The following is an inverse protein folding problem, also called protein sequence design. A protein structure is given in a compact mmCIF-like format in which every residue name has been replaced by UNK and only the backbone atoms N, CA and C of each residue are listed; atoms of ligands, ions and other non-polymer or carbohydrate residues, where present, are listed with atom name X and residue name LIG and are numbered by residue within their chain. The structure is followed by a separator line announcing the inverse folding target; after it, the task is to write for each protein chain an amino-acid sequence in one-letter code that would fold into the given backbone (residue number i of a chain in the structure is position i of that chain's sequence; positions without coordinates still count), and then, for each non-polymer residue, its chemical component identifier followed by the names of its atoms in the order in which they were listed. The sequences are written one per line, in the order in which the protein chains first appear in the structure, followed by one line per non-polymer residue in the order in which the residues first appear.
data_IF_294573642234
#
_entry.id   IF_294573642234
#
_cell.length_a   1.000
_cell.length_b   1.000
_cell.length_c   1.000
_cell.angle_alpha   90.00
_cell.angle_beta   90.00
_cell.angle_gamma   90.00
#
_symmetry.space_group_name_H-M   'P 1'
#
loop_
_entity.id
_entity.type
_entity.pdbx_description
1 polymer ?
#
# COMPACT_ATOMS: atom_id res chain seq x y z
N UNK A 1 0.21 28.49 40.75
CA UNK A 1 -0.39 27.71 39.95
C UNK A 1 0.48 26.60 40.97
N UNK A 2 -0.21 25.98 41.30
CA UNK A 2 -0.10 24.61 42.10
C UNK A 2 0.59 23.23 41.42
N UNK A 3 1.77 22.99 41.73
CA UNK A 3 2.87 22.09 41.46
C UNK A 3 1.72 20.63 41.18
N UNK A 4 1.60 20.33 40.00
CA UNK A 4 0.57 18.50 39.99
C UNK A 4 1.85 18.31 39.62
N UNK A 5 2.75 17.45 40.84
CA UNK A 5 3.52 16.36 40.32
C UNK A 5 2.58 15.06 40.17
N UNK A 6 2.70 14.06 39.22
CA UNK A 6 1.86 13.12 38.72
C UNK A 6 2.93 11.64 40.01
N UNK A 7 2.30 11.31 40.78
CA UNK A 7 2.72 10.61 41.41
C UNK A 7 2.44 9.42 40.95
N UNK A 8 3.23 8.67 40.35
CA UNK A 8 2.89 7.02 39.56
C UNK A 8 2.59 6.34 40.66
N UNK A 9 0.58 5.48 40.63
CA UNK A 9 0.07 5.22 41.21
C UNK A 9 1.49 3.79 41.57
N UNK A 10 1.94 4.05 42.31
CA UNK A 10 2.25 2.60 43.53
C UNK A 10 1.40 1.34 43.50
N UNK A 11 1.21 0.91 42.15
CA UNK A 11 0.52 -0.54 42.42
C UNK A 11 1.98 -1.60 42.57
N UNK A 12 1.69 -2.28 43.55
CA UNK A 12 1.96 -3.80 43.74
C UNK A 12 2.23 -4.11 43.10
N UNK A 13 1.47 -4.11 41.96
CA UNK A 13 1.36 -4.92 40.47
C UNK A 13 3.02 -5.02 39.48
N UNK A 14 3.70 -3.19 39.93
CA UNK A 14 4.81 -3.49 39.11
C UNK A 14 5.74 -4.24 39.91
N UNK A 15 5.92 -3.72 41.57
CA UNK A 15 6.66 -4.95 42.27
C UNK A 15 6.82 -6.16 41.86
N UNK A 16 5.38 -6.90 41.99
CA UNK A 16 5.00 -7.95 41.70
C UNK A 16 5.49 -8.42 39.98
N UNK A 17 5.16 -7.92 39.13
CA UNK A 17 5.79 -7.61 37.69
C UNK A 17 7.53 -7.93 37.55
N UNK A 18 8.06 -7.14 37.98
CA UNK A 18 9.46 -7.22 38.47
C UNK A 18 10.12 -7.99 38.79
N UNK A 19 9.59 -8.91 39.97
CA UNK A 19 9.59 -9.77 40.97
C UNK A 19 9.40 -11.36 39.75
N UNK A 20 8.13 -11.39 39.20
CA UNK A 20 7.71 -12.30 38.32
C UNK A 20 8.98 -11.85 36.98
N UNK A 21 10.13 -12.12 37.20
CA UNK A 21 10.79 -12.97 35.98
C UNK A 21 10.68 -14.19 36.50
N UNK A 22 9.67 -14.56 35.71
CA UNK A 22 9.68 -16.09 35.67
C UNK A 22 10.97 -16.70 35.32
N UNK A 23 11.84 -17.18 36.26
CA UNK A 23 13.69 -17.64 35.85
C UNK A 23 12.89 -18.45 34.60
N UNK A 24 13.62 -18.79 33.76
CA UNK A 24 13.86 -19.70 32.48
C UNK A 24 14.57 -20.76 33.22
N UNK A 25 13.84 -21.71 33.72
CA UNK A 25 14.06 -23.06 34.70
C UNK A 25 13.86 -23.65 33.48
N UNK A 26 14.66 -23.87 32.08
CA UNK A 26 13.67 -24.84 30.73
C UNK A 26 15.56 -25.00 29.92
N UNK A 27 16.50 -25.14 30.53
CA UNK A 27 17.34 -26.34 29.97
C UNK A 27 16.60 -27.46 30.19
N UNK A 28 16.01 -27.83 29.58
CA UNK A 28 14.69 -29.28 29.11
C UNK A 28 15.58 -29.58 27.92
N UNK A 29 15.81 -31.15 27.77
CA UNK A 29 16.39 -31.62 26.77
C UNK A 29 15.32 -31.21 25.76
N UNK A 30 15.53 -31.55 24.54
CA UNK A 30 14.34 -31.46 23.47
C UNK A 30 13.36 -32.80 23.26
N UNK A 31 12.21 -32.76 23.92
CA UNK A 31 11.27 -33.64 23.78
C UNK A 31 10.44 -33.72 22.77
N UNK A 32 10.70 -34.23 22.16
CA UNK A 32 9.69 -34.78 20.93
C UNK A 32 8.55 -34.52 21.13
N UNK A 33 8.18 -35.77 22.03
CA UNK A 33 6.83 -35.03 22.79
C UNK A 33 6.47 -33.46 22.53
N UNK A 34 7.37 -32.28 23.22
CA UNK A 34 7.18 -31.03 22.76
C UNK A 34 6.95 -30.62 21.70
N UNK A 35 7.88 -30.91 20.42
CA UNK A 35 8.04 -29.98 19.25
C UNK A 35 6.55 -30.77 18.45
N UNK A 36 6.29 -32.16 19.14
CA UNK A 36 4.51 -32.73 18.45
C UNK A 36 3.60 -31.42 18.84
N UNK A 37 3.32 -31.34 20.10
CA UNK A 37 2.83 -30.19 20.51
C UNK A 37 2.58 -29.09 19.89
N UNK A 38 3.77 -28.86 19.05
CA UNK A 38 3.54 -27.38 18.53
C UNK A 38 3.17 -27.82 16.92
N UNK A 39 3.90 -28.62 16.79
CA UNK A 39 2.93 -29.47 14.74
C UNK A 39 1.64 -29.28 15.51
N UNK A 40 1.13 -30.27 16.64
CA UNK A 40 -0.38 -30.12 16.36
C UNK A 40 -1.24 -28.72 16.93
N UNK A 41 -0.67 -27.80 16.99
CA UNK A 41 -1.23 -25.96 17.04
C UNK A 41 -1.12 -25.94 15.75
N UNK A 42 -0.50 -26.26 14.92
CA UNK A 42 0.06 -25.25 13.65
C UNK A 42 -1.43 -26.46 12.72
N UNK A 43 -0.99 -28.04 13.50
CA UNK A 43 -2.37 -28.91 12.46
C UNK A 43 -3.56 -28.30 12.58
N UNK A 44 -4.21 -28.31 14.09
CA UNK A 44 -5.10 -27.26 14.25
C UNK A 44 -5.57 -25.68 14.37
N UNK A 45 -4.50 -24.93 13.77
CA UNK A 45 -4.90 -23.74 12.89
C UNK A 45 -4.97 -23.84 11.53
N UNK A 46 -5.12 -25.42 10.82
CA UNK A 46 -5.49 -25.77 9.56
C UNK A 46 -6.97 -25.77 9.37
N UNK A 47 -7.59 -26.07 10.62
CA UNK A 47 -8.94 -26.20 10.04
C UNK A 47 -9.70 -25.01 10.96
N UNK A 48 -8.94 -24.19 10.77
CA UNK A 48 -9.93 -22.64 11.45
C UNK A 48 -9.96 -21.73 10.42
N UNK A 49 -10.51 -20.64 10.01
CA UNK A 49 -11.67 -19.98 8.91
C UNK A 49 -10.67 -18.70 8.78
N UNK A 50 -10.04 -18.55 7.82
CA UNK A 50 -8.91 -17.67 7.54
C UNK A 50 -9.40 -16.23 8.16
N UNK A 51 -8.94 -15.83 8.55
CA UNK A 51 -9.21 -13.82 8.95
C UNK A 51 -9.03 -12.93 7.60
N UNK A 52 -8.51 -13.50 6.29
CA UNK A 52 -7.89 -12.69 5.54
C UNK A 52 -9.90 -11.84 4.76
N UNK A 53 -9.58 -10.68 4.56
CA UNK A 53 -10.91 -10.52 3.71
C UNK A 53 -10.12 -9.92 2.37
N UNK A 54 -11.04 -10.13 1.37
CA UNK A 54 -11.37 -10.11 -0.34
C UNK A 54 -10.90 -8.70 -0.76
N UNK A 55 -9.96 -8.15 -0.54
CA UNK A 55 -10.02 -6.61 -1.10
C UNK A 55 -9.56 -6.53 -2.19
N UNK A 56 -9.38 -5.71 -3.65
CA UNK A 56 -10.52 -4.62 -3.34
C UNK A 56 -12.16 -4.88 -3.30
N UNK A 57 -12.57 -6.21 -3.75
CA UNK A 57 -14.64 -6.62 -3.02
C UNK A 57 -14.97 -6.45 -2.35
N UNK A 58 -14.57 -6.74 -1.01
CA UNK A 58 -14.51 -6.81 0.40
C UNK A 58 -13.63 -5.80 1.04
N UNK A 59 -14.17 -4.53 1.39
CA UNK A 59 -13.52 -3.47 1.98
C UNK A 59 -13.22 -3.72 4.00
N UNK A 60 -12.57 -3.02 4.05
CA UNK A 60 -12.90 -3.23 5.75
C UNK A 60 -13.47 -1.96 6.21
N UNK A 61 -14.70 -2.44 6.90
CA UNK A 61 -15.18 -1.38 7.90
C UNK A 61 -14.53 -0.88 8.73
N UNK A 62 -14.41 0.95 8.05
CA UNK A 62 -13.51 1.58 9.08
C UNK A 62 -14.58 2.05 10.71
N UNK A 63 -13.65 2.94 11.65
CA UNK A 63 -14.57 3.31 12.29
C UNK A 63 -14.99 4.81 12.64
N UNK A 64 -15.97 5.08 13.07
CA UNK A 64 -17.21 6.32 12.81
C UNK A 64 -15.98 6.97 13.26
N UNK A 65 -14.76 6.96 13.55
CA UNK A 65 -14.26 8.15 13.78
C UNK A 65 -12.38 8.45 13.13
N UNK A 66 -12.73 7.25 11.82
CA UNK A 66 -11.38 7.28 11.24
C UNK A 66 -11.07 8.29 10.74
N UNK A 67 -10.13 9.01 10.69
CA UNK A 67 -8.83 9.74 9.94
C UNK A 67 -8.87 9.70 8.91
N UNK A 68 -9.56 9.74 7.65
CA UNK A 68 -9.34 9.58 6.18
C UNK A 68 -9.12 11.17 5.42
N UNK A 69 -9.61 10.67 4.61
CA UNK A 69 -9.68 11.90 3.27
C UNK A 69 -10.78 13.44 3.66
N UNK A 70 -9.53 14.29 3.95
CA UNK A 70 -10.50 15.79 4.02
C UNK A 70 -11.06 16.42 3.22
N UNK A 71 -12.37 17.37 3.47
CA UNK A 71 -13.36 17.27 3.13
C UNK A 71 -14.20 18.75 3.78
N UNK A 72 -14.25 19.68 2.20
CA UNK A 72 -14.54 21.19 2.88
C UNK A 72 -16.25 20.85 2.49
N UNK A 73 -17.27 21.23 3.46
CA UNK A 73 -18.64 21.11 3.81
C UNK A 73 -19.43 22.20 3.04
N UNK A 74 -20.06 22.19 2.25
CA UNK A 74 -21.33 23.16 2.53
C UNK A 74 -22.86 23.38 3.24
N UNK A 75 -23.11 24.16 3.76
CA UNK A 75 -24.44 24.52 4.30
C UNK A 75 -25.25 23.60 3.76
N UNK A 76 -26.74 23.35 3.82
CA UNK A 76 -27.88 23.35 3.42
C UNK A 76 -27.96 24.35 2.30
N UNK A 77 -28.17 25.35 2.60
CA UNK A 77 -28.35 26.76 1.33
C UNK A 77 -27.73 26.11 -0.24
N UNK A 78 -26.66 25.85 0.75
CA UNK A 78 -25.28 25.52 -0.61
C UNK A 78 -23.78 26.15 -0.10
N UNK A 79 -24.05 27.49 0.60
CA UNK A 79 -23.08 28.36 1.34
C UNK A 79 -21.98 27.53 1.81
N UNK A 80 -20.97 27.93 1.12
CA UNK A 80 -19.59 27.23 2.20
C UNK A 80 -19.42 27.31 3.43
N UNK A 81 -18.74 26.05 4.55
CA UNK A 81 -18.81 26.31 5.73
C UNK A 81 -17.65 27.30 6.10
N UNK A 82 -16.66 27.37 5.26
CA UNK A 82 -15.05 27.89 5.29
C UNK A 82 -15.60 29.30 4.94
N UNK A 83 -14.63 29.83 6.34
CA UNK A 83 -14.81 31.54 5.71
C UNK A 83 -13.49 31.96 6.14
N UNK A 84 -12.35 31.01 5.74
CA UNK A 84 -11.10 31.52 4.99
C UNK A 84 -10.44 31.66 6.35
N UNK A 85 -10.87 31.91 7.75
CA UNK A 85 -9.93 32.14 9.27
C UNK A 85 -8.51 31.64 9.69
N UNK A 86 -8.26 30.84 8.46
CA UNK A 86 -6.95 30.33 8.50
C UNK A 86 -6.32 29.65 9.92
N UNK A 87 -7.33 29.20 10.89
CA UNK A 87 -6.72 28.58 11.86
C UNK A 87 -6.43 27.61 12.06
N UNK A 88 -6.95 26.62 10.47
CA UNK A 88 -6.69 24.97 10.54
C UNK A 88 -5.36 24.89 9.95
N UNK A 89 -4.78 26.21 9.23
CA UNK A 89 -3.41 26.18 9.06
C UNK A 89 -2.52 26.23 10.14
N UNK A 90 -2.69 27.21 11.04
CA UNK A 90 -1.69 27.48 12.14
C UNK A 90 -2.14 26.19 12.99
N UNK A 91 -3.08 25.19 13.28
CA UNK A 91 -2.99 24.23 13.76
C UNK A 91 -2.50 23.13 13.39
N UNK A 92 -1.77 22.60 12.13
CA UNK A 92 -1.54 21.66 11.38
C UNK A 92 0.43 21.57 12.12
N UNK A 93 0.28 20.44 12.85
CA UNK A 93 1.81 20.48 13.20
C UNK A 93 2.54 20.14 12.09
N UNK A 94 2.65 19.70 10.84
CA UNK A 94 3.44 19.58 9.58
C UNK A 94 3.55 21.00 8.46
N UNK A 95 2.57 21.62 8.96
CA UNK A 95 2.16 22.83 8.14
C UNK A 95 2.16 22.24 6.57
N UNK A 96 0.79 21.23 6.67
CA UNK A 96 0.35 20.68 5.60
C UNK A 96 -0.64 22.09 4.49
N UNK A 97 -1.45 22.81 5.23
CA UNK A 97 -2.72 24.11 4.76
C UNK A 97 -2.07 24.76 4.37
N UNK A 98 -2.37 25.44 3.60
CA UNK A 98 -2.79 26.91 3.04
C UNK A 98 -3.86 27.48 3.20
N UNK A 99 -4.06 28.79 3.75
CA UNK A 99 -5.12 29.20 3.53
C UNK A 99 -5.17 30.50 2.78
N UNK A 100 -5.57 31.36 2.22
CA UNK A 100 -5.45 33.09 2.16
C UNK A 100 -6.98 33.01 1.97
N UNK A 101 -7.57 33.93 3.22
CA UNK A 101 -8.82 34.37 3.20
C UNK A 101 -9.37 35.63 2.48
N UNK A 102 -9.92 35.70 2.01
CA UNK A 102 -10.51 37.20 0.82
C UNK A 102 -11.82 37.64 1.54
N UNK A 103 -12.47 38.68 1.41
CA UNK A 103 -13.94 39.19 1.98
C UNK A 103 -14.66 38.63 0.89
N UNK A 104 -16.07 38.33 1.29
CA UNK A 104 -17.12 38.42 0.45
C UNK A 104 -17.71 39.57 0.26
N UNK A 105 -18.68 40.04 -0.75
CA UNK A 105 -19.34 41.35 -1.67
C UNK A 105 -20.52 40.89 -1.45
N UNK A 106 -21.26 41.98 -1.52
CA UNK A 106 -22.81 42.25 -1.65
C UNK A 106 -23.78 41.31 -3.29
N UNK A 107 -22.66 41.33 -4.12
CA UNK A 107 -23.00 40.55 -5.26
C UNK A 107 -22.32 39.18 -5.52
N UNK A 108 -21.61 38.85 -4.39
CA UNK A 108 -21.27 37.12 -4.37
C UNK A 108 -20.77 36.98 -3.26
N UNK A 109 -21.57 36.08 -1.81
CA UNK A 109 -21.85 35.44 -1.13
C UNK A 109 -21.52 34.25 -1.63
N UNK A 110 -19.93 33.25 -0.46
CA UNK A 110 -19.37 32.53 -1.32
C UNK A 110 -19.55 31.76 0.19
N UNK A 111 -19.68 32.28 1.59
CA UNK A 111 -19.35 32.00 2.89
C UNK A 111 -20.79 32.41 3.91
N UNK A 112 -21.14 32.17 5.13
CA UNK A 112 -22.32 33.23 5.41
C UNK A 112 -21.59 34.01 6.14
N UNK A 113 -20.51 34.02 5.90
CA UNK A 113 -19.34 35.22 6.94
C UNK A 113 -18.71 36.70 5.97
N UNK A 114 -18.23 37.71 6.83
CA UNK A 114 -18.20 38.63 5.82
C UNK A 114 -16.62 38.10 5.09
N UNK A 115 -16.12 36.87 5.07
CA UNK A 115 -14.99 36.57 4.43
C UNK A 115 -14.96 35.03 4.09
N UNK A 116 -14.22 34.62 3.26
CA UNK A 116 -14.18 33.17 2.47
C UNK A 116 -12.96 32.79 2.10
N UNK A 117 -12.44 31.82 2.30
CA UNK A 117 -11.44 31.00 1.37
C UNK A 117 -11.32 31.24 0.23
N UNK A 118 -10.40 32.06 -0.29
CA UNK A 118 -10.12 32.60 -1.85
C UNK A 118 -9.24 31.43 -2.39
N UNK A 119 -8.29 31.01 -1.27
CA UNK A 119 -6.98 29.99 -1.47
C UNK A 119 -7.58 28.35 -0.23
N UNK A 120 -7.56 27.35 -0.56
CA UNK A 120 -7.39 26.15 0.43
C UNK A 120 -6.54 25.16 -0.28
N UNK A 121 -5.74 24.81 0.13
CA UNK A 121 -4.85 23.85 -0.70
C UNK A 121 -4.38 22.92 0.74
N UNK A 122 -4.15 21.20 0.68
CA UNK A 122 -4.00 20.31 1.53
C UNK A 122 -2.73 19.66 0.98
N UNK A 123 -1.51 19.56 1.76
CA UNK A 123 -0.45 18.74 1.25
C UNK A 123 -0.70 17.26 1.71
N UNK A 124 -1.21 16.32 0.90
CA UNK A 124 -1.26 14.74 1.61
C UNK A 124 0.08 14.45 1.72
N UNK A 125 1.60 14.89 1.11
CA UNK A 125 2.31 14.43 1.17
C UNK A 125 3.37 14.81 2.86
N UNK A 126 2.33 15.62 3.20
CA UNK A 126 2.95 16.28 4.21
C UNK A 126 1.89 16.07 5.62
N UNK A 127 0.67 15.62 5.25
CA UNK A 127 -0.26 15.54 6.13
C UNK A 127 0.07 14.51 7.05
N UNK A 128 -0.02 14.48 8.19
CA UNK A 128 -0.04 13.03 9.26
C UNK A 128 -1.28 12.46 9.57
N UNK A 129 -2.46 13.06 9.04
CA UNK A 129 -3.86 12.49 9.56
C UNK A 129 -4.05 12.62 10.72
N UNK A 130 -3.68 13.83 11.33
CA UNK A 130 -3.62 13.62 13.28
C UNK A 130 -5.30 14.09 13.17
N UNK A 131 -6.15 15.19 12.72
CA UNK A 131 -6.92 15.51 13.26
C UNK A 131 -7.46 16.85 13.64
N UNK A 132 -6.14 17.37 14.01
CA UNK A 132 -6.25 18.89 14.85
C UNK A 132 -7.15 20.01 13.89
N UNK A 133 -6.49 19.82 12.55
CA UNK A 133 -7.80 20.73 11.69
C UNK A 133 -8.97 20.89 11.91
N UNK A 134 -9.44 19.74 12.21
CA UNK A 134 -11.17 19.97 12.56
C UNK A 134 -11.27 20.11 13.69
N UNK A 135 -10.63 19.74 15.01
CA UNK A 135 -10.55 20.26 16.42
C UNK A 135 -10.24 21.90 16.22
N UNK A 136 -9.52 22.73 15.42
CA UNK A 136 -9.70 23.92 15.57
C UNK A 136 -10.25 24.53 14.62
N UNK A 137 -11.04 24.15 13.47
CA UNK A 137 -12.23 24.55 12.88
C UNK A 137 -13.34 25.03 13.57
N UNK A 138 -13.43 26.42 13.72
CA UNK A 138 -14.73 26.80 14.60
C UNK A 138 -16.05 26.83 14.16
N UNK A 139 -16.34 26.76 12.65
CA UNK A 139 -17.42 26.30 11.83
C UNK A 139 -17.35 24.72 11.72
N UNK A 140 -16.93 23.97 11.78
CA UNK A 140 -16.56 22.62 11.13
C UNK A 140 -16.75 22.28 9.94
N UNK A 141 -16.19 23.39 9.00
CA UNK A 141 -15.93 23.51 7.47
C UNK A 141 -15.27 22.14 6.96
N UNK A 142 -14.07 21.75 7.56
CA UNK A 142 -13.60 20.99 7.36
C UNK A 142 -13.97 19.56 8.64
N UNK A 143 -13.92 18.69 7.65
CA UNK A 143 -14.40 16.88 8.52
C UNK A 143 -13.03 16.52 7.56
N UNK A 144 -12.63 15.16 8.27
CA UNK A 144 -12.13 13.99 7.83
C UNK A 144 -13.01 12.62 7.51
N UNK A 145 -13.40 12.60 6.34
CA UNK A 145 -14.44 11.04 5.73
C UNK A 145 -13.54 9.26 6.15
N UNK A 146 -14.52 8.81 6.14
CA UNK A 146 -14.20 7.12 5.98
C UNK A 146 -12.77 6.82 4.97
N UNK A 147 -13.17 7.25 3.72
CA UNK A 147 -12.13 7.16 2.39
C UNK A 147 -10.69 7.32 2.96
N UNK A 148 -10.10 6.06 2.50
CA UNK A 148 -8.85 6.09 2.68
C UNK A 148 -7.85 5.78 1.65
N UNK A 149 -8.41 5.47 0.39
CA UNK A 149 -7.89 5.14 -0.61
C UNK A 149 -7.80 6.43 -1.81
N UNK A 150 -6.58 7.18 -1.14
CA UNK A 150 -6.05 8.29 -1.71
C UNK A 150 -4.93 8.77 -2.75
N UNK A 151 -4.35 7.12 -2.72
CA UNK A 151 -3.35 6.99 -3.37
C UNK A 151 -2.92 7.91 -4.86
N UNK A 152 -2.11 8.45 -5.26
CA UNK A 152 -1.88 8.69 -7.12
C UNK A 152 -0.73 8.69 -7.32
N UNK A 153 0.07 8.68 -8.80
CA UNK A 153 1.02 8.55 -9.18
C UNK A 153 1.63 9.66 -9.63
N UNK A 154 1.79 10.35 -8.80
CA UNK A 154 2.07 11.84 -9.49
C UNK A 154 1.87 12.94 -8.33
N UNK A 155 3.21 13.48 -7.75
CA UNK A 155 3.33 14.02 -6.79
C UNK A 155 2.66 15.61 -6.59
N UNK A 156 2.16 16.11 -7.52
CA UNK A 156 1.40 17.00 -8.24
C UNK A 156 0.31 16.71 -7.66
N UNK A 157 -0.41 15.57 -7.81
CA UNK A 157 -1.98 15.47 -7.66
C UNK A 157 -2.25 15.39 -6.08
N UNK A 158 -1.32 14.47 -5.27
CA UNK A 158 -1.19 14.84 -3.69
C UNK A 158 -1.33 16.24 -3.35
N UNK A 159 -1.14 17.30 -4.25
CA UNK A 159 -1.15 18.54 -3.35
C UNK A 159 -2.94 19.01 -3.75
N UNK A 160 -4.01 18.93 -2.98
CA UNK A 160 -5.60 19.00 -3.72
C UNK A 160 -5.56 20.36 -3.21
N UNK A 161 -6.55 21.10 -4.11
CA UNK A 161 -7.08 22.54 -3.69
C UNK A 161 -7.66 22.49 -3.57
N UNK A 162 -9.10 23.49 -3.37
CA UNK A 162 -10.16 23.92 -2.85
C UNK A 162 -11.09 23.08 -3.08
N UNK A 163 -11.57 23.37 -4.48
CA UNK A 163 -12.16 22.16 -5.60
C UNK A 163 -11.77 21.31 -5.12
N UNK A 164 -11.24 20.38 -5.37
CA UNK A 164 -11.14 19.42 -4.91
C UNK A 164 -11.39 18.37 -3.73
N UNK A 165 -11.39 19.19 -2.70
CA UNK A 165 -12.46 18.94 -1.41
C UNK A 165 -13.21 19.06 -1.18
N UNK A 166 -14.00 20.53 -2.07
CA UNK A 166 -15.34 20.34 -1.63
C UNK A 166 -16.20 19.48 -2.92
N UNK A 167 -15.76 18.86 -4.30
CA UNK A 167 -16.24 18.62 -5.01
C UNK A 167 -17.01 16.57 -4.86
N UNK A 168 -16.84 16.41 -3.48
CA UNK A 168 -17.49 15.00 -3.40
C UNK A 168 -18.83 15.20 -4.06
N UNK A 169 -20.00 16.03 -3.63
CA UNK A 169 -21.67 16.28 -4.46
C UNK A 169 -21.34 16.42 -5.48
N UNK A 170 -20.79 17.25 -6.02
CA UNK A 170 -21.04 17.39 -7.96
C UNK A 170 -20.43 16.21 -8.76
N UNK A 171 -19.64 15.18 -8.46
CA UNK A 171 -19.38 13.96 -9.18
C UNK A 171 -20.98 12.82 -9.06
N UNK A 172 -21.59 13.18 -7.97
CA UNK A 172 -22.73 12.19 -8.03
C UNK A 172 -24.02 12.72 -7.97
N UNK A 173 -24.13 14.27 -8.21
CA UNK A 173 -25.23 14.95 -8.96
C UNK A 173 -25.22 14.95 -10.55
N UNK A 174 -24.15 15.16 -10.60
CA UNK A 174 -23.85 15.34 -12.39
C UNK A 174 -24.10 13.73 -13.14
N UNK A 175 -24.37 13.12 -12.93
CA UNK A 175 -24.13 11.80 -13.69
C UNK A 175 -25.74 10.99 -13.47
N UNK A 176 -26.55 11.83 -13.50
CA UNK A 176 -28.47 11.25 -13.36
C UNK A 176 -28.41 9.86 -14.62
N UNK A 177 -27.34 9.03 -15.02
CA UNK A 177 -27.54 8.60 -16.01
C UNK A 177 -26.70 7.22 -15.54
N UNK A 178 -26.90 6.47 -14.57
CA UNK A 178 -26.18 4.79 -14.47
C UNK A 178 -26.14 3.58 -15.59
N UNK A 179 -27.00 3.67 -16.25
CA UNK A 179 -26.80 2.74 -17.48
C UNK A 179 -25.68 2.92 -18.40
N UNK A 180 -26.09 4.16 -18.88
CA UNK A 180 -24.65 4.60 -19.85
C UNK A 180 -23.39 4.92 -19.43
N UNK A 181 -23.22 5.51 -17.88
CA UNK A 181 -21.33 5.33 -17.72
C UNK A 181 -21.14 4.03 -17.64
N UNK A 182 -22.36 2.77 -16.85
CA UNK A 182 -21.24 1.32 -16.88
C UNK A 182 -21.39 0.83 -18.12
N UNK A 183 -21.66 1.17 -19.51
CA UNK A 183 -21.40 0.38 -20.72
C UNK A 183 -20.16 0.93 -21.46
N UNK A 184 -20.45 2.29 -21.03
CA UNK A 184 -18.56 3.05 -21.43
C UNK A 184 -17.51 2.63 -20.74
N UNK A 185 -17.94 2.43 -19.56
CA UNK A 185 -16.73 1.76 -18.51
C UNK A 185 -15.92 0.44 -19.56
N UNK A 186 -16.78 -0.54 -19.41
CA UNK A 186 -16.69 -1.97 -20.06
C UNK A 186 -16.19 -1.62 -21.10
N UNK A 187 -16.57 -1.15 -22.25
CA UNK A 187 -15.89 -1.01 -23.95
C UNK A 187 -15.21 -0.03 -24.05
N UNK A 188 -14.75 0.81 -22.99
CA UNK A 188 -13.31 1.81 -23.06
C UNK A 188 -12.68 1.12 -22.75
N UNK A 189 -12.75 0.06 -20.79
CA UNK A 189 -12.08 -0.86 -20.65
C UNK A 189 -11.26 -2.14 -21.47
N UNK A 190 -12.33 -2.35 -22.47
CA UNK A 190 -12.13 -3.07 -23.04
C UNK A 190 -11.36 -3.50 -24.32
N UNK A 191 -11.65 -2.16 -25.27
CA UNK A 191 -10.74 -1.42 -26.18
C UNK A 191 -9.84 -1.11 -25.95
N UNK A 192 -9.23 -0.14 -24.86
CA UNK A 192 -8.15 0.36 -24.06
C UNK A 192 -7.06 -1.04 -23.70
N UNK A 193 -7.37 -1.69 -22.98
CA UNK A 193 -7.06 -3.38 -22.69
C UNK A 193 -6.24 -4.33 -24.24
N UNK A 194 -7.09 -3.95 -25.27
CA UNK A 194 -6.72 -5.01 -26.27
C UNK A 194 -5.95 -4.05 -27.14
N UNK A 195 -6.01 -2.67 -27.48
CA UNK A 195 -5.23 -1.69 -28.10
C UNK A 195 -3.65 -1.81 -27.27
N UNK A 196 -3.32 -1.69 -25.92
CA UNK A 196 -2.20 -1.31 -25.02
C UNK A 196 -1.96 -2.90 -25.56
N UNK A 197 -2.49 -4.20 -25.43
CA UNK A 197 -2.05 -5.68 -25.38
C UNK A 197 -1.23 -5.39 -26.99
N UNK A 198 -2.24 -5.07 -28.27
CA UNK A 198 -1.57 -4.63 -29.61
C UNK A 198 -0.51 -3.78 -29.67
N UNK A 199 -0.49 -2.78 -29.70
CA UNK A 199 0.54 -1.69 -28.69
C UNK A 199 2.10 -2.43 -28.30
N UNK A 200 1.51 -3.21 -26.78
CA UNK A 200 2.51 -3.63 -26.09
C UNK A 200 3.18 -4.79 -27.01
N UNK A 201 2.43 -5.78 -27.80
CA UNK A 201 2.99 -6.61 -29.01
C UNK A 201 3.62 -6.38 -29.63
N UNK A 202 3.20 -5.09 -30.58
CA UNK A 202 4.11 -4.20 -31.34
C UNK A 202 5.28 -3.56 -30.89
N UNK A 203 5.29 -3.14 -30.19
CA UNK A 203 6.21 -2.41 -29.16
C UNK A 203 6.89 -3.38 -28.18
N UNK A 204 6.76 -4.86 -28.52
CA UNK A 204 7.35 -5.37 -27.56
C UNK A 204 9.12 -5.35 -27.65
N UNK A 205 9.25 -4.86 -27.49
CA UNK A 205 11.17 -5.22 -26.65
C UNK A 205 11.81 -5.81 -28.03
N UNK A 206 12.49 -5.19 -27.85
CA UNK A 206 13.98 -5.90 -28.42
C UNK A 206 14.69 -6.45 -27.55
N UNK A 207 14.31 -7.36 -26.67
CA UNK A 207 15.22 -8.08 -25.92
C UNK A 207 15.90 -8.88 -26.94
N UNK A 208 17.59 -8.88 -27.31
CA UNK A 208 18.09 -9.65 -27.81
C UNK A 208 18.59 -10.79 -27.02
N UNK A 209 17.82 -11.55 -27.48
CA UNK A 209 18.00 -13.04 -26.75
C UNK A 209 18.85 -13.24 -26.62
N UNK A 210 20.16 -13.44 -25.57
CA UNK A 210 21.85 -13.90 -25.14
C UNK A 210 21.66 -14.98 -25.98
N UNK A 211 21.81 -15.18 -27.32
CA UNK A 211 22.55 -16.67 -27.92
C UNK A 211 23.68 -17.62 -26.76
N UNK A 212 23.44 -17.47 -25.80
CA UNK A 212 24.53 -17.81 -25.12
C UNK A 212 24.22 -19.01 -24.24
N UNK A 213 23.89 -20.11 -24.14
CA UNK A 213 23.35 -21.33 -23.40
C UNK A 213 24.03 -21.60 -22.35
N UNK A 214 23.14 -21.29 -21.30
CA UNK A 214 23.50 -20.76 -19.85
C UNK A 214 23.89 -22.57 -19.01
N UNK A 215 23.39 -23.24 -20.18
CA UNK A 215 23.45 -24.77 -19.69
C UNK A 215 23.61 -25.74 -20.97
N UNK A 216 23.91 -26.23 -21.35
CA UNK A 216 24.89 -26.69 -22.75
C UNK A 216 23.86 -28.03 -23.00
N UNK A 217 23.33 -27.57 -24.26
CA UNK A 217 22.43 -28.57 -24.68
C UNK A 217 20.88 -28.96 -24.32
N UNK A 218 20.69 -27.54 -23.93
CA UNK A 218 19.08 -26.79 -24.16
C UNK A 218 18.45 -26.53 -25.74
N UNK A 219 19.25 -26.20 -26.23
CA UNK A 219 18.62 -25.70 -27.95
C UNK A 219 18.31 -27.15 -28.70
N UNK A 220 19.18 -28.48 -28.52
CA UNK A 220 19.03 -29.44 -29.52
C UNK A 220 17.67 -30.20 -28.65
N UNK A 221 17.41 -30.06 -27.66
CA UNK A 221 16.72 -31.23 -26.26
C UNK A 221 15.35 -30.25 -26.86
N UNK A 222 15.29 -28.56 -26.69
CA UNK A 222 14.25 -27.90 -27.26
C UNK A 222 13.47 -27.99 -28.66
N UNK A 223 14.53 -28.37 -29.83
CA UNK A 223 13.96 -28.65 -30.91
C UNK A 223 13.49 -30.03 -31.13
N UNK A 224 14.44 -30.84 -30.71
CA UNK A 224 13.52 -32.08 -30.66
C UNK A 224 12.41 -32.30 -30.04
N UNK A 225 12.72 -31.61 -28.82
CA UNK A 225 10.76 -31.99 -28.36
C UNK A 225 9.70 -31.13 -29.30
N UNK A 226 10.19 -30.31 -29.61
CA UNK A 226 9.48 -29.13 -30.47
C UNK A 226 8.63 -29.86 -32.03
N UNK A 227 9.80 -31.09 -32.41
CA UNK A 227 9.96 -31.76 -33.76
C UNK A 227 8.86 -32.95 -33.34
N UNK A 228 9.12 -33.50 -32.37
CA UNK A 228 8.26 -34.08 -31.26
C UNK A 228 7.18 -34.34 -31.26
N UNK A 229 6.72 -33.46 -30.43
CA UNK A 229 5.08 -32.70 -30.58
C UNK A 229 4.65 -32.67 -31.04
N UNK A 230 5.33 -31.45 -32.35
CA UNK A 230 4.22 -31.62 -33.94
C UNK A 230 3.94 -32.71 -34.48
N UNK A 231 4.81 -33.75 -34.72
CA UNK A 231 4.57 -35.00 -35.34
C UNK A 231 3.72 -35.91 -34.47
N UNK A 232 3.20 -36.00 -33.21
CA UNK A 232 2.30 -36.23 -32.45
C UNK A 232 0.77 -35.54 -32.38
N UNK A 233 1.18 -34.30 -32.95
CA UNK A 233 -0.19 -33.22 -33.38
C UNK A 233 -0.75 -33.65 -34.57
N UNK A 234 0.26 -33.56 -35.37
CA UNK A 234 -0.36 -34.20 -36.96
C UNK A 234 -1.07 -35.44 -37.20
N UNK A 235 -0.24 -36.33 -36.62
CA UNK A 235 -1.02 -38.02 -36.02
C UNK A 235 -2.28 -37.75 -35.51
N UNK A 236 -2.77 -37.16 -34.43
CA UNK A 236 -3.66 -36.72 -33.95
C UNK A 236 -4.80 -36.22 -34.58
N UNK A 237 -4.43 -35.42 -35.81
CA UNK A 237 -5.25 -34.55 -36.41
C UNK A 237 -5.63 -35.74 -37.88
N UNK A 238 -4.54 -36.34 -37.98
CA UNK A 238 -4.70 -37.19 -38.98
C UNK A 238 -5.70 -38.18 -38.73
N UNK A 239 -5.13 -39.03 -37.47
CA UNK A 239 -6.40 -40.24 -36.49
C UNK A 239 -8.15 -39.06 -37.19
N UNK A 240 -7.59 -38.01 -36.30
CA UNK A 240 -9.40 -37.59 -36.35
C UNK A 240 -10.08 -37.39 -37.79
N UNK A 241 -9.30 -37.31 -38.73
CA UNK A 241 -10.23 -36.71 -39.93
C UNK A 241 -10.41 -38.13 -41.09
N UNK A 242 -8.54 -39.23 -41.13
CA UNK A 242 -9.02 -40.10 -42.08
C UNK A 242 -9.76 -41.11 -41.45
N UNK A 243 -11.04 -41.29 -42.64
CA UNK A 243 -11.98 -42.75 -42.25
C UNK A 243 -13.27 -42.12 -41.54
N UNK A 244 -13.46 -41.01 -41.54
CA UNK A 244 -14.61 -40.29 -41.17
C UNK A 244 -15.60 -39.99 -42.59
N UNK A 245 -16.98 -40.33 -42.59
CA UNK A 245 -17.83 -39.83 -43.62
C UNK A 245 -18.22 -38.82 -43.29
N UNK A 246 -18.27 -37.37 -44.14
CA UNK A 246 -18.77 -35.97 -44.10
C UNK A 246 -20.41 -36.19 -43.91
N UNK A 247 -20.74 -36.19 -42.26
CA UNK A 247 -22.03 -36.38 -42.19
C UNK A 247 -22.63 -34.70 -42.09
N UNK A 248 -22.97 -34.18 -42.82
CA UNK A 248 -24.12 -32.72 -42.95
C UNK A 248 -24.44 -31.84 -41.85
N UNK A 249 -24.11 -30.67 -41.54
CA UNK A 249 -24.33 -29.94 -40.55
C UNK A 249 -25.64 -30.08 -39.48
N UNK A 250 -27.18 -30.14 -40.49
CA UNK A 250 -28.04 -30.14 -40.34
C UNK A 250 -28.28 -31.70 -39.93
N UNK A 251 -27.72 -32.70 -40.19
CA UNK A 251 -28.22 -34.12 -39.75
C UNK A 251 -27.23 -34.15 -38.50
N UNK A 252 -26.71 -33.67 -38.30
CA UNK A 252 -25.15 -33.94 -36.93
C UNK A 252 -26.00 -33.34 -35.78
N UNK A 253 -27.05 -31.88 -36.11
CA UNK A 253 -27.23 -30.67 -35.27
C UNK A 253 -29.25 -31.56 -34.98
N UNK A 254 -29.59 -32.65 -35.56
CA UNK A 254 -30.87 -32.86 -35.04
C UNK A 254 -31.72 -32.90 -34.27
N UNK A 255 -30.07 -33.50 -33.25
CA UNK A 255 -31.32 -33.51 -31.90
C UNK A 255 -30.96 -32.05 -30.91
N UNK A 256 -30.62 -31.21 -31.69
CA UNK A 256 -30.15 -30.10 -30.81
C UNK A 256 -28.40 -29.94 -30.61
N UNK A 257 -27.78 -28.34 -30.68
CA UNK A 257 -26.45 -28.57 -30.65
C UNK A 257 -25.92 -28.47 -28.98
N UNK A 258 -26.72 -28.03 -28.35
CA UNK A 258 -26.71 -28.25 -26.75
C UNK A 258 -26.55 -29.58 -26.06
N UNK A 259 -27.51 -30.12 -26.64
CA UNK A 259 -27.70 -31.29 -26.47
C UNK A 259 -26.79 -32.68 -26.75
N UNK A 260 -26.51 -32.08 -27.91
CA UNK A 260 -25.35 -33.32 -28.06
C UNK A 260 -23.70 -32.91 -28.25
N UNK A 261 -23.74 -31.60 -27.81
CA UNK A 261 -22.28 -30.71 -26.92
C UNK A 261 -22.39 -31.82 -25.50
N UNK A 262 -23.16 -31.62 -24.97
CA UNK A 262 -23.79 -31.98 -23.42
C UNK A 262 -23.30 -33.38 -23.84
N UNK A 263 -23.99 -34.65 -24.74
CA UNK A 263 -23.47 -36.19 -24.57
C UNK A 263 -21.81 -36.19 -24.77
N UNK A 264 -21.29 -35.42 -26.26
CA UNK A 264 -19.83 -35.84 -25.98
C UNK A 264 -19.31 -35.38 -24.78
N UNK A 265 -19.37 -34.28 -23.73
CA UNK A 265 -19.15 -33.91 -23.00
C UNK A 265 -18.91 -34.54 -21.78
N UNK A 266 -19.97 -34.99 -21.45
CA UNK A 266 -20.74 -35.98 -20.06
C UNK A 266 -20.84 -37.33 -20.52
N UNK A 267 -20.39 -37.46 -21.61
CA UNK A 267 -20.71 -39.36 -21.82
C UNK A 267 -19.32 -39.99 -22.44
N UNK A 268 -19.11 -39.74 -23.08
CA UNK A 268 -17.96 -39.51 -24.16
C UNK A 268 -16.68 -39.20 -23.93
N UNK A 269 -16.59 -38.10 -22.92
CA UNK A 269 -15.54 -36.84 -23.11
C UNK A 269 -15.01 -37.14 -21.69
N UNK A 270 -16.26 -37.38 -20.54
CA UNK A 270 -15.75 -37.08 -19.30
C UNK A 270 -14.46 -37.49 -18.88
N UNK A 271 -14.31 -38.52 -19.11
CA UNK A 271 -13.05 -39.14 -18.56
C UNK A 271 -12.00 -38.04 -18.82
N UNK A 272 -11.34 -37.69 -20.24
CA UNK A 272 -10.35 -36.98 -20.55
C UNK A 272 -10.69 -35.65 -20.49
N UNK A 273 -11.86 -34.75 -19.91
CA UNK A 273 -11.85 -33.62 -19.07
C UNK A 273 -11.38 -33.81 -17.73
N UNK A 274 -11.90 -34.75 -16.77
CA UNK A 274 -11.53 -34.81 -15.42
C UNK A 274 -10.27 -35.07 -15.45
N UNK A 275 -9.37 -35.85 -16.54
CA UNK A 275 -7.77 -36.16 -16.25
C UNK A 275 -6.97 -34.94 -16.82
N UNK A 276 -7.90 -34.23 -17.62
CA UNK A 276 -6.76 -32.87 -17.82
C UNK A 276 -7.22 -31.46 -16.82
N UNK A 277 -8.33 -31.87 -16.07
CA UNK A 277 -8.92 -30.66 -14.91
C UNK A 277 -7.86 -31.26 -13.92
N UNK A 278 -7.85 -32.27 -12.97
CA UNK A 278 -6.92 -32.54 -12.68
C UNK A 278 -5.80 -32.34 -12.58
N UNK A 279 -5.12 -32.52 -13.76
CA UNK A 279 -3.82 -31.93 -13.99
C UNK A 279 -3.80 -30.46 -14.24
N UNK A 280 -4.53 -29.82 -14.26
CA UNK A 280 -4.31 -28.22 -14.53
C UNK A 280 -4.22 -27.55 -13.28
N UNK A 281 -5.30 -28.55 -12.32
CA UNK A 281 -4.93 -28.05 -10.89
C UNK A 281 -4.09 -28.41 -10.21
N UNK A 282 -3.58 -29.48 -10.28
CA UNK A 282 -2.38 -30.00 -9.68
C UNK A 282 -0.98 -29.25 -9.98
N UNK A 283 -0.93 -28.81 -11.50
CA UNK A 283 -0.23 -27.60 -11.94
C UNK A 283 0.31 -26.34 -11.50
N UNK A 284 -1.05 -25.93 -11.38
CA UNK A 284 -1.48 -24.53 -10.31
C UNK A 284 -1.11 -24.84 -9.18
N UNK A 285 -1.24 -25.44 -8.36
CA UNK A 285 -1.01 -26.28 -6.79
C UNK A 285 0.55 -25.86 -6.79
N UNK A 286 1.13 -26.45 -7.83
CA UNK A 286 2.46 -27.21 -7.73
C UNK A 286 3.55 -25.56 -7.81
N UNK A 287 2.81 -24.76 -8.60
CA UNK A 287 3.33 -23.49 -9.53
C UNK A 287 3.63 -22.30 -7.96
N UNK A 288 2.01 -22.64 -7.28
CA UNK A 288 1.70 -21.86 -5.86
C UNK A 288 3.01 -22.03 -4.96
N UNK A 289 2.75 -23.92 -4.73
CA UNK A 289 3.97 -24.21 -3.77
C UNK A 289 5.32 -23.86 -4.11
N UNK A 290 5.93 -23.86 -5.36
CA UNK A 290 7.33 -23.62 -5.82
C UNK A 290 7.03 -22.01 -5.61
N UNK A 291 6.71 -20.97 -5.73
CA UNK A 291 7.07 -19.43 -5.44
C UNK A 291 6.34 -19.16 -4.18
N UNK A 292 6.22 -20.42 -3.60
CA UNK A 292 6.24 -19.73 -1.60
C UNK A 292 7.53 -19.50 -1.37
N UNK A 293 8.70 -18.67 -0.82
CA UNK A 293 9.72 -18.24 -0.64
C UNK A 293 9.44 -18.46 0.61
N UNK A 294 10.41 -19.02 1.44
CA UNK A 294 10.42 -19.08 3.05
C UNK A 294 11.06 -17.91 3.98
N UNK A 295 10.26 -17.29 4.91
CA UNK A 295 10.43 -15.80 5.23
C UNK A 295 11.74 -16.33 6.70
N UNK A 296 12.24 -15.33 6.62
CA UNK A 296 13.20 -16.01 7.84
C UNK A 296 12.99 -16.14 9.43
N UNK A 297 13.41 -17.15 10.03
CA UNK A 297 13.13 -17.74 11.03
C UNK A 297 13.00 -16.85 12.41
N UNK A 298 13.70 -15.31 12.30
CA UNK A 298 13.56 -14.38 13.14
C UNK A 298 11.67 -13.89 13.52
N UNK A 299 11.47 -14.47 14.94
CA UNK A 299 10.06 -13.59 15.43
C UNK A 299 10.16 -12.70 15.24
N UNK A 300 9.28 -11.78 14.16
CA UNK A 300 8.27 -10.72 14.97
C UNK A 300 7.89 -10.12 16.14
N UNK A 301 8.92 -9.88 16.75
CA UNK A 301 8.80 -9.34 18.05
C UNK A 301 7.46 -8.56 18.12
N UNK A 302 6.39 -8.49 18.84
CA UNK A 302 4.70 -7.90 19.16
C UNK A 302 5.40 -5.64 18.84
N UNK A 303 4.91 -5.30 18.34
CA UNK A 303 4.88 -4.17 18.61
C UNK A 303 4.81 -2.94 19.79
N UNK A 304 4.22 -3.94 21.04
CA UNK A 304 4.42 -3.79 22.38
C UNK A 304 6.02 -4.28 22.91
N UNK A 305 6.14 -5.67 22.56
CA UNK A 305 7.31 -5.82 23.25
C UNK A 305 8.34 -5.20 22.67
N UNK A 306 8.61 -4.91 21.28
CA UNK A 306 9.13 -3.56 20.74
C UNK A 306 9.54 -2.13 21.22
N UNK A 307 8.14 -1.60 21.66
CA UNK A 307 8.22 -0.37 22.67
C UNK A 307 9.09 -0.57 23.76
N UNK A 308 8.56 -1.72 24.48
CA UNK A 308 8.54 -1.71 26.22
C UNK A 308 10.58 -2.12 26.10
N UNK A 309 10.63 -3.19 25.05
CA UNK A 309 12.46 -3.12 25.00
C UNK A 309 13.30 -1.81 24.98
N UNK A 310 12.94 -0.54 24.08
CA UNK A 310 13.79 0.26 23.52
C UNK A 310 12.94 1.29 25.14
N UNK A 311 12.26 1.20 26.25
CA UNK A 311 12.01 1.53 27.37
C UNK A 311 12.61 1.39 28.16
N UNK A 312 13.66 -0.04 28.38
CA UNK A 312 13.68 -0.72 29.69
C UNK A 312 15.10 -1.37 29.19
N UNK A 313 15.72 -0.52 27.61
CA UNK A 313 17.53 -0.93 28.27
C UNK A 313 17.60 0.01 29.12
N UNK A 314 19.74 -0.10 28.94
CA UNK A 314 21.11 0.01 30.15
C UNK A 314 20.30 1.80 29.94
N UNK A 315 19.77 2.46 29.41
CA UNK A 315 19.73 4.17 29.44
C UNK A 315 18.68 4.49 28.86
N UNK A 316 18.18 5.71 28.79
CA UNK A 316 16.34 6.20 28.81
C UNK A 316 17.18 6.71 26.95
N UNK A 317 18.50 7.26 27.06
CA UNK A 317 18.76 8.33 25.69
C UNK A 317 18.40 7.03 24.43
N UNK A 318 18.01 5.69 24.60
CA UNK A 318 17.63 5.03 23.27
C UNK A 318 16.56 4.58 22.93
N UNK A 319 15.20 5.20 24.10
CA UNK A 319 14.12 4.78 23.98
C UNK A 319 13.43 5.49 23.47
N UNK A 320 13.65 6.96 22.91
CA UNK A 320 13.04 7.50 21.80
C UNK A 320 14.18 6.44 20.57
N UNK A 321 13.95 6.27 19.57
CA UNK A 321 14.70 6.02 18.55
C UNK A 321 15.51 7.15 18.36
N UNK A 322 16.37 6.77 17.42
CA UNK A 322 17.56 7.36 17.30
C UNK A 322 16.91 8.90 15.99
N UNK A 323 17.13 10.23 15.64
CA UNK A 323 16.26 10.50 15.21
C UNK A 323 16.72 10.45 14.01
N UNK A 324 15.33 10.19 12.81
CA UNK A 324 15.63 9.92 11.98
C UNK A 324 16.89 10.50 11.08
N UNK A 325 17.13 9.98 10.17
CA UNK A 325 18.52 10.59 9.41
C UNK A 325 17.81 12.11 8.72
N UNK A 326 17.94 13.29 9.17
CA UNK A 326 17.27 13.96 8.36
C UNK A 326 16.86 15.11 9.60
N UNK A 327 16.66 14.71 10.83
CA UNK A 327 15.87 15.13 12.52
C UNK A 327 16.76 16.62 12.30
N UNK A 328 16.75 17.58 12.03
CA UNK A 328 17.88 18.75 12.52
C UNK A 328 18.72 18.67 11.20
N UNK A 329 19.09 17.64 10.51
CA UNK A 329 19.56 17.82 9.22
C UNK A 329 19.53 19.03 8.48
N UNK A 330 20.63 19.64 7.72
CA UNK A 330 19.93 20.82 6.43
C UNK A 330 19.77 19.85 5.23
N UNK A 331 20.35 18.73 5.13
CA UNK A 331 20.39 17.98 3.62
C UNK A 331 20.02 16.69 4.24
N UNK A 332 19.16 15.73 3.12
CA UNK A 332 18.55 14.31 3.26
C UNK A 332 19.30 13.81 2.89
N UNK A 333 20.38 13.76 3.06
CA UNK A 333 21.78 13.09 2.55
C UNK A 333 22.29 11.74 3.36
N UNK A 334 22.54 10.67 2.88
CA UNK A 334 23.06 9.88 4.06
C UNK A 334 24.46 9.62 4.27
N UNK A 335 25.24 10.38 3.98
CA UNK A 335 26.80 11.10 3.90
C UNK A 335 27.05 12.19 5.13
N UNK A 336 25.78 12.59 5.15
CA UNK A 336 25.65 14.11 6.09
C UNK A 336 25.36 13.67 7.64
N UNK A 337 26.21 14.16 8.93
CA UNK A 337 25.36 13.83 9.79
C UNK A 337 24.24 14.65 10.23
N UNK A 338 23.24 14.68 11.05
CA UNK A 338 22.72 15.24 11.84
C UNK A 338 23.13 16.21 13.01
N UNK A 339 22.44 17.13 13.39
CA UNK A 339 22.82 18.50 13.94
C UNK A 339 21.80 17.91 15.44
N UNK A 340 22.73 17.93 16.83
CA UNK A 340 21.82 17.84 17.72
C UNK A 340 21.58 19.45 17.83
N UNK A 341 20.71 19.18 18.98
CA UNK A 341 19.83 20.67 19.55
C UNK A 341 20.77 22.30 19.51
N UNK A 342 21.76 21.88 19.94
CA UNK A 342 22.95 22.49 20.08
C UNK A 342 23.71 23.28 18.74
N UNK A 343 23.63 22.52 17.84
CA UNK A 343 24.24 22.86 16.38
C UNK A 343 25.13 21.99 15.99
N UNK A 344 25.46 20.82 16.46
CA UNK A 344 27.09 20.05 16.36
C UNK A 344 26.46 19.01 15.73
N UNK A 345 27.60 18.26 15.03
CA UNK A 345 27.41 17.36 14.25
C UNK A 345 27.12 15.61 15.26
N UNK A 346 26.59 14.90 14.58
CA UNK A 346 26.32 13.75 15.41
C UNK A 346 26.65 12.84 15.08
N UNK A 347 28.22 12.33 15.26
CA UNK A 347 28.56 10.93 14.81
C UNK A 347 27.78 9.82 14.85
N UNK A 348 26.70 9.85 15.63
CA UNK A 348 25.88 8.28 15.87
C UNK A 348 25.08 8.14 14.49
N UNK A 349 24.40 9.50 13.87
CA UNK A 349 24.00 9.49 12.95
C UNK A 349 23.98 8.56 11.69
N UNK A 350 25.36 8.91 11.36
CA UNK A 350 25.63 8.30 9.93
C UNK A 350 26.39 6.70 10.23
N UNK A 351 26.07 6.26 8.89
CA UNK A 351 26.44 4.69 8.95
C UNK A 351 27.80 4.32 9.17
N UNK A 352 27.83 3.16 10.32
CA UNK A 352 29.09 2.91 10.02
C UNK A 352 29.63 1.74 9.24
N UNK A 353 29.29 1.62 7.97
CA UNK A 353 29.47 1.13 6.55
C UNK A 353 30.39 2.39 5.81
N UNK A 354 29.67 3.54 6.10
CA UNK A 354 30.25 4.90 5.12
C UNK A 354 31.06 5.50 6.09
N UNK A 355 31.59 5.25 6.76
CA UNK A 355 32.31 5.99 8.00
C UNK A 355 33.85 5.57 7.57
N UNK A 356 33.34 4.05 7.47
CA UNK A 356 34.77 3.24 7.73
C UNK A 356 35.53 3.02 5.87
N UNK A 357 34.22 3.42 5.05
CA UNK A 357 34.65 3.60 3.81
C UNK A 357 35.35 4.87 3.51
N UNK A 358 34.88 5.90 4.45
CA UNK A 358 35.70 7.57 4.27
C UNK A 358 34.98 8.08 2.63
N UNK A 359 33.62 7.31 2.75
CA UNK A 359 32.59 7.91 1.88
C UNK A 359 31.45 9.44 2.91
N UNK A 360 32.21 9.91 3.68
CA UNK A 360 31.38 10.71 4.78
C UNK A 360 31.87 12.08 4.38
N UNK A 361 31.43 13.09 4.68
CA UNK A 361 31.52 14.65 4.36
C UNK A 361 32.31 15.33 5.40
N UNK A 362 32.83 16.63 5.64
CA UNK A 362 33.89 16.65 6.07
C UNK A 362 32.88 17.52 7.30
N UNK A 363 32.86 17.59 8.51
CA UNK A 363 31.90 17.96 9.71
C UNK A 363 31.84 19.35 9.45
N UNK A 364 33.19 20.02 9.36
CA UNK A 364 33.27 21.23 9.78
C UNK A 364 32.53 22.60 9.44
N UNK A 365 31.93 22.10 7.75
CA UNK A 365 31.48 23.33 7.39
C UNK A 365 30.11 23.45 7.48
N UNK A 366 29.34 22.37 8.41
CA UNK A 366 27.90 22.43 8.83
C UNK A 366 27.88 23.13 10.35
N UNK A 367 29.07 23.12 11.00
CA UNK A 367 28.91 23.90 12.56
C UNK A 367 28.49 25.49 12.08
N UNK A 368 27.04 25.77 13.22
CA UNK A 368 27.05 27.47 13.35
C UNK A 368 27.94 28.23 13.05
N UNK A 369 28.95 28.23 13.76
CA UNK A 369 30.00 29.16 14.09
C UNK A 369 31.13 28.80 12.65
N UNK A 370 30.46 28.42 11.30
CA UNK A 370 31.45 28.92 10.26
C UNK A 370 30.68 29.36 9.50
N UNK A 371 29.07 30.12 9.54
CA UNK A 371 28.08 30.23 8.83
C UNK A 371 28.27 32.15 8.58
N UNK A 372 28.31 32.53 7.03
CA UNK A 372 28.14 34.08 7.05
C UNK A 372 27.03 34.60 7.84
N UNK A 373 27.60 35.47 8.88
CA UNK A 373 26.42 36.11 9.34
C UNK A 373 25.72 36.94 7.93
N UNK A 374 24.61 36.69 8.34
CA UNK A 374 23.26 37.29 7.29
C UNK A 374 23.41 38.59 8.23
N UNK A 375 23.75 39.98 7.75
CA UNK A 375 23.77 41.55 7.88
C UNK A 375 22.09 41.83 7.55
N UNK A 376 21.01 41.83 8.42
CA UNK A 376 19.50 42.59 8.68
C UNK A 376 19.83 43.75 7.75
N UNK A 377 20.80 44.31 7.04
CA UNK A 377 20.58 45.78 6.72
C UNK A 377 20.28 45.85 5.40
N UNK A 378 20.01 45.39 4.77
CA UNK A 378 19.49 45.28 3.64
C UNK A 378 17.85 44.66 3.01
N UNK A 379 17.15 45.26 3.79
CA UNK A 379 15.52 45.35 3.49
C UNK A 379 15.48 47.38 3.59
N UNK A 380 15.15 47.67 2.88
CA UNK A 380 14.54 48.84 2.55
C UNK A 380 14.07 48.85 1.53
#
# INVERSE_FOLDING_TARGET
MSDFQLQPKRSDAIEKAGEASVPVTGQEEASFLKQLKGFWVTFSTMFKKPLTIEYPEVKPETAPRFHGRHQLNRYADGLEKCIGCELCAWACPADAIYVEGENNSEDHQISPGERHAKVYQINYLRCIFCGLCIEACPTRALTMTNEYEIADDKREKLIWEKEDLLNLAIFYIMQDAAFLGIVQIVVYTGAVMMLFLFILMLVGVDSSDSLVENIKGLRPTAIFTGLALMAVLTSLIARATTGRSVVGLEEANFEGNVQGLARLLFRDYVWAFEVISALLITAALGAMVLAHTEKSPEARLSQRVRSMARFRGASIGTAAGLPGSGVFARHNAVDVPALLPDGKPSDLSISTVLSQRGDVQETKSYALEGLPKIDEEDSK
#
